data_IF_822701488409
#
_entry.id   IF_822701488409
#
_cell.length_a   1.000
_cell.length_b   1.000
_cell.length_c   1.000
_cell.angle_alpha   90.00
_cell.angle_beta   90.00
_cell.angle_gamma   90.00
#
_symmetry.space_group_name_H-M   'P 1'
#
loop_
_entity.id
_entity.type
_entity.pdbx_description
1 polymer ?
#
# COMPACT_ATOMS: atom_id res chain seq x y z
N UNK A 1 -22.60 22.70 11.41
CA UNK A 1 -22.27 21.93 10.34
C UNK A 1 -22.21 20.43 10.71
N UNK A 2 -22.93 19.43 9.58
CA UNK A 2 -23.00 17.92 10.11
C UNK A 2 -21.74 17.52 9.77
N UNK A 3 -21.01 16.98 10.60
CA UNK A 3 -19.58 16.13 10.16
C UNK A 3 -19.87 15.49 8.79
N UNK A 4 -18.84 15.89 7.97
CA UNK A 4 -18.70 14.97 6.24
C UNK A 4 -19.00 13.02 6.83
N UNK A 5 -19.71 12.39 6.42
CA UNK A 5 -19.74 11.01 6.69
C UNK A 5 -18.23 10.24 6.61
N UNK A 6 -17.72 9.40 7.50
CA UNK A 6 -16.61 8.78 7.34
C UNK A 6 -16.33 8.15 6.25
N UNK A 7 -16.99 7.45 5.44
CA UNK A 7 -16.85 7.22 4.10
C UNK A 7 -17.54 8.19 3.10
N UNK A 8 -15.98 8.73 2.34
CA UNK A 8 -16.30 9.50 1.18
C UNK A 8 -15.50 9.49 0.11
N UNK A 9 -15.83 10.08 -1.09
CA UNK A 9 -14.52 9.81 -1.99
C UNK A 9 -13.30 10.99 -1.59
N UNK A 10 -11.98 10.51 -2.31
CA UNK A 10 -11.10 11.29 -2.09
C UNK A 10 -10.12 11.56 -3.29
N UNK A 11 -9.45 12.48 -3.30
CA UNK A 11 -8.85 13.12 -4.80
C UNK A 11 -7.16 12.72 -4.55
N UNK A 12 -6.45 12.18 -5.09
CA UNK A 12 -4.84 12.90 -5.08
C UNK A 12 -4.35 13.36 -6.41
N UNK A 13 -4.36 14.68 -6.59
CA UNK A 13 -3.93 15.22 -7.33
C UNK A 13 -5.28 15.45 -8.37
N UNK A 14 -5.13 14.70 -9.56
CA UNK A 14 -5.97 14.36 -10.67
C UNK A 14 -6.81 13.10 -10.72
N UNK A 15 -6.71 12.27 -9.63
CA UNK A 15 -7.47 11.54 -9.49
C UNK A 15 -7.97 11.68 -8.32
N UNK A 16 -9.85 10.96 -8.81
CA UNK A 16 -10.98 10.92 -8.36
C UNK A 16 -11.32 9.16 -7.62
N UNK A 17 -10.82 9.23 -6.35
CA UNK A 17 -11.38 7.80 -5.68
C UNK A 17 -12.48 8.07 -5.25
N UNK A 18 -13.32 6.79 -5.72
CA UNK A 18 -14.73 6.92 -4.76
C UNK A 18 -15.10 6.15 -3.34
N UNK A 19 -13.83 6.65 -2.68
CA UNK A 19 -14.04 6.12 -1.39
C UNK A 19 -12.52 6.44 -0.78
N UNK A 20 -12.13 6.06 0.78
CA UNK A 20 -11.10 6.37 0.90
C UNK A 20 -10.24 5.19 1.97
N UNK A 21 -10.44 3.69 1.88
CA UNK A 21 -10.11 2.80 1.98
C UNK A 21 -9.29 2.33 1.30
N UNK A 22 -7.50 1.88 1.47
CA UNK A 22 -6.72 1.91 0.47
C UNK A 22 -5.56 0.45 1.37
N UNK A 23 -5.07 0.07 0.07
CA UNK A 23 -4.08 -0.67 0.62
C UNK A 23 -2.84 -0.27 0.59
N UNK A 24 -1.74 -0.37 1.65
CA UNK A 24 -0.54 0.09 1.55
C UNK A 24 0.50 -0.92 0.73
N UNK A 25 1.42 -0.26 0.29
CA UNK A 25 2.77 -1.42 -0.12
C UNK A 25 2.88 -2.37 0.83
N UNK A 26 3.26 -3.48 0.59
CA UNK A 26 3.71 -4.66 1.59
C UNK A 26 4.46 -5.37 0.91
N UNK A 27 5.93 -5.30 1.31
CA UNK A 27 6.91 -6.07 0.36
C UNK A 27 6.68 -8.02 0.73
N UNK A 28 6.90 -8.47 -0.51
CA UNK A 28 6.49 -9.92 -0.30
C UNK A 28 4.84 -9.85 -0.07
N UNK A 29 3.60 -9.29 -0.48
CA UNK A 29 2.61 -9.13 -0.11
C UNK A 29 1.41 -8.44 -1.25
N UNK A 30 2.14 -7.18 -1.64
CA UNK A 30 0.81 -6.54 -2.20
C UNK A 30 1.33 -6.84 -3.74
N UNK A 31 1.67 -7.93 -4.62
CA UNK A 31 1.73 -7.91 -5.85
C UNK A 31 0.10 -7.96 -6.40
N UNK A 32 0.30 -8.12 -7.81
CA UNK A 32 -0.66 -8.13 -8.89
C UNK A 32 -2.17 -8.82 -7.84
N UNK A 33 -1.59 -10.16 -7.96
CA UNK A 33 -3.01 -10.89 -7.46
C UNK A 33 -3.59 -10.87 -6.09
N UNK A 34 -2.51 -9.85 -4.89
CA UNK A 34 -3.22 -10.16 -4.02
C UNK A 34 -3.99 -8.65 -3.74
N UNK A 35 -3.48 -7.58 -4.81
CA UNK A 35 -3.93 -6.26 -4.84
C UNK A 35 -5.90 -6.43 -5.73
N UNK A 36 -5.73 -7.52 -6.46
CA UNK A 36 -6.84 -7.82 -7.27
C UNK A 36 -7.73 -8.16 -6.55
N UNK A 37 -7.48 -9.11 -5.31
CA UNK A 37 -8.28 -9.60 -4.57
C UNK A 37 -9.11 -8.50 -3.10
N UNK A 38 -8.11 -7.32 -3.17
CA UNK A 38 -8.26 -6.35 -2.33
C UNK A 38 -9.39 -5.62 -3.19
N UNK A 39 -8.93 -4.89 -4.26
CA UNK A 39 -10.13 -4.14 -5.31
C UNK A 39 -11.51 -4.86 -5.82
N UNK A 40 -11.60 -6.45 -5.74
CA UNK A 40 -12.99 -7.10 -5.49
C UNK A 40 -13.42 -7.12 -4.32
N UNK A 41 -12.72 -6.58 -3.49
CA UNK A 41 -13.49 -6.76 -1.87
C UNK A 41 -13.60 -5.44 -1.34
N UNK A 42 -13.33 -4.17 -2.56
CA UNK A 42 -13.37 -3.12 -2.05
C UNK A 42 -12.80 -1.86 -1.56
N UNK A 43 -11.58 -2.17 -1.74
CA UNK A 43 -10.03 -1.24 -1.58
C UNK A 43 -10.38 -0.33 -3.09
N UNK A 44 -10.20 1.05 -2.48
CA UNK A 44 -10.67 2.09 -3.21
C UNK A 44 -9.02 2.64 -4.06
N UNK A 45 -7.83 2.42 -3.53
CA UNK A 45 -6.88 2.59 -4.62
C UNK A 45 -5.72 1.24 -3.63
N UNK A 46 -4.44 1.18 -3.97
CA UNK A 46 -3.68 -0.06 -3.96
C UNK A 46 -2.41 0.90 -4.52
N UNK A 47 -1.02 -0.14 -3.94
CA UNK A 47 -0.10 0.65 -3.90
C UNK A 47 0.94 -1.12 -4.33
N UNK A 48 1.83 -0.85 -5.41
CA UNK A 48 2.87 -2.12 -5.35
C UNK A 48 3.43 -2.66 -4.11
N UNK A 49 4.15 -3.58 -4.32
CA UNK A 49 5.37 -3.61 -3.27
C UNK A 49 6.47 -2.43 -3.92
N UNK A 50 7.50 -1.86 -3.16
CA UNK A 50 8.38 -1.16 -3.43
C UNK A 50 9.07 -1.92 -4.67
N UNK A 51 9.73 -0.80 -5.46
CA UNK A 51 10.30 -0.93 -6.22
C UNK A 51 11.92 -0.68 -6.21
N UNK A 52 12.63 -0.82 -6.62
CA UNK A 52 14.15 -0.54 -6.24
C UNK A 52 14.55 0.52 -8.05
N UNK A 53 14.17 1.59 -7.64
CA UNK A 53 14.79 3.07 -8.46
C UNK A 53 16.19 2.76 -9.27
N UNK A 54 17.14 1.79 -8.49
CA UNK A 54 18.59 1.73 -8.99
C UNK A 54 18.44 0.22 -9.92
N UNK A 55 17.62 -0.37 -9.69
CA UNK A 55 17.37 -1.54 -10.56
C UNK A 55 16.43 -1.62 -11.72
N UNK A 56 15.88 -0.81 -11.68
CA UNK A 56 14.71 0.22 -12.77
C UNK A 56 16.01 0.48 -13.94
N UNK A 57 16.73 1.47 -13.51
CA UNK A 57 17.42 2.38 -14.39
C UNK A 57 18.85 1.50 -14.87
N UNK A 58 18.59 0.08 -13.76
CA UNK A 58 20.05 -0.89 -15.06
C UNK A 58 19.29 -1.66 -15.21
N UNK A 59 17.98 -1.84 -15.73
CA UNK A 59 17.02 -2.75 -16.54
C UNK A 59 16.87 -4.30 -16.10
N UNK A 60 16.68 -4.11 -14.69
CA UNK A 60 16.37 -5.36 -14.11
C UNK A 60 14.55 -6.08 -13.96
N UNK A 61 15.21 -7.09 -15.32
CA UNK A 61 13.82 -7.20 -15.64
C UNK A 61 12.56 -8.21 -14.26
N UNK A 62 13.41 -8.94 -13.79
CA UNK A 62 12.37 -9.41 -12.08
C UNK A 62 11.95 -7.74 -11.39
N UNK A 63 12.46 -6.50 -11.15
CA UNK A 63 11.30 -5.59 -10.68
C UNK A 63 10.93 -4.69 -11.59
N UNK A 64 10.49 -5.35 -12.59
CA UNK A 64 9.13 -5.01 -13.84
C UNK A 64 8.06 -5.57 -13.50
N UNK A 65 8.57 -6.94 -12.82
CA UNK A 65 6.96 -7.92 -12.38
C UNK A 65 6.45 -7.20 -11.47
N UNK A 66 7.16 -6.58 -10.46
CA UNK A 66 6.87 -5.46 -9.21
C UNK A 66 5.55 -4.51 -9.73
N UNK A 67 5.61 -4.16 -10.93
CA UNK A 67 4.69 -2.92 -11.45
C UNK A 67 3.85 -3.18 -12.08
N UNK A 68 3.73 -4.41 -12.01
CA UNK A 68 2.17 -4.95 -13.14
C UNK A 68 1.45 -4.22 -12.48
N UNK A 69 0.00 -3.82 -13.49
CA UNK A 69 -1.36 -3.54 -13.04
C UNK A 69 -2.37 -4.72 -12.65
N UNK A 70 -2.29 -5.11 -11.88
CA UNK A 70 -4.25 -6.06 -11.79
C UNK A 70 -5.04 -5.48 -12.69
N UNK A 71 -5.73 -7.26 -13.20
CA UNK A 71 -6.77 -6.68 -14.14
C UNK A 71 -7.58 -5.82 -14.07
N UNK A 72 -8.60 -5.77 -12.44
CA UNK A 72 -9.26 -5.05 -12.10
C UNK A 72 -9.15 -3.44 -11.57
N UNK A 73 -7.68 -3.63 -11.84
CA UNK A 73 -7.30 -1.92 -11.33
C UNK A 73 -7.55 -0.72 -12.33
N UNK A 74 -8.45 0.10 -11.83
CA UNK A 74 -8.95 1.26 -12.52
C UNK A 74 -7.49 2.16 -12.07
N UNK A 75 -7.05 2.40 -11.09
CA UNK A 75 -5.95 3.40 -10.51
C UNK A 75 -5.55 2.64 -9.52
N UNK A 76 -4.23 2.93 -9.57
CA UNK A 76 -3.09 2.37 -8.64
C UNK A 76 -1.70 3.46 -8.84
N UNK A 77 -0.84 3.01 -7.44
CA UNK A 77 0.00 3.66 -7.22
C UNK A 77 1.13 2.47 -7.65
N UNK A 78 2.77 3.14 -8.36
CA UNK A 78 4.11 2.01 -8.04
C UNK A 78 4.07 3.15 -7.00
N UNK A 79 5.23 2.31 -6.60
CA UNK A 79 6.29 3.00 -5.09
C UNK A 79 7.32 2.28 -5.75
N UNK A 80 8.48 3.12 -5.57
CA UNK A 80 9.80 3.51 -5.52
C UNK A 80 10.27 3.76 -5.08
N UNK A 81 11.68 3.25 -4.36
CA UNK A 81 12.70 3.61 -3.43
C UNK A 81 13.67 3.94 -3.95
N UNK A 82 14.38 5.14 -3.32
CA UNK A 82 16.06 5.32 -3.69
C UNK A 82 16.45 6.40 -3.08
N UNK A 83 18.03 6.53 -2.58
CA UNK A 83 18.31 8.07 -2.43
C UNK A 83 18.82 9.18 -3.15
N UNK A 84 18.92 8.41 -4.25
CA UNK A 84 19.34 9.80 -5.33
C UNK A 84 18.64 10.41 -5.80
N UNK A 85 18.27 11.35 -6.26
CA UNK A 85 17.27 12.32 -6.60
C UNK A 85 16.95 12.04 -8.42
N UNK A 86 18.34 12.26 -8.66
CA UNK A 86 18.93 11.95 -10.45
C UNK A 86 17.99 10.43 -10.94
N UNK A 87 18.71 9.54 -10.32
CA UNK A 87 18.14 7.51 -10.32
C UNK A 87 16.86 7.58 -9.91
N UNK A 88 16.42 8.50 -8.98
CA UNK A 88 14.60 8.81 -8.68
C UNK A 88 13.74 8.92 -9.25
N UNK A 89 14.28 10.15 -10.40
CA UNK A 89 13.45 10.59 -11.35
C UNK A 89 13.37 9.72 -12.58
N UNK A 90 14.79 9.21 -13.21
CA UNK A 90 14.95 8.62 -14.42
C UNK A 90 14.09 7.22 -14.11
N UNK A 91 14.15 6.81 -12.97
CA UNK A 91 13.09 5.32 -12.35
C UNK A 91 11.47 6.23 -12.37
N UNK A 92 11.02 7.08 -12.35
CA UNK A 92 9.91 7.37 -12.21
C UNK A 92 9.66 7.84 -13.54
N UNK A 93 10.68 8.31 -14.87
CA UNK A 93 10.15 7.75 -15.98
C UNK A 93 10.05 6.37 -16.69
N UNK A 94 10.75 5.88 -16.10
CA UNK A 94 10.77 4.56 -16.40
C UNK A 94 9.42 4.00 -16.21
N UNK A 95 8.83 3.71 -15.05
CA UNK A 95 7.79 3.60 -14.38
C UNK A 95 6.95 3.69 -15.60
N UNK A 96 6.27 5.43 -15.73
CA UNK A 96 5.73 5.81 -16.37
C UNK A 96 5.28 5.25 -17.93
N UNK A 97 6.38 5.38 -18.80
CA UNK A 97 6.72 4.33 -19.51
C UNK A 97 6.44 3.10 -19.93
N UNK A 98 6.62 2.39 -18.97
CA UNK A 98 6.25 0.89 -18.53
C UNK A 98 4.77 0.55 -18.71
N UNK A 99 4.46 1.31 -17.46
CA UNK A 99 3.00 0.75 -16.82
C UNK A 99 1.88 1.88 -17.36
N UNK A 100 1.98 2.80 -17.19
CA UNK A 100 0.74 4.23 -17.39
C UNK A 100 0.18 3.83 -16.42
N UNK A 101 0.45 3.93 -15.06
CA UNK A 101 -0.09 4.12 -13.57
C UNK A 101 -0.46 5.22 -13.26
N UNK A 102 -1.29 5.80 -13.20
CA UNK A 102 -2.02 6.96 -12.12
C UNK A 102 -1.40 7.52 -11.06
N UNK A 103 -0.54 6.73 -10.84
CA UNK A 103 0.48 7.55 -9.35
C UNK A 103 1.62 6.94 -8.94
N UNK A 104 2.89 7.70 -8.81
CA UNK A 104 4.27 7.50 -8.25
C UNK A 104 3.91 7.82 -6.72
N UNK A 105 4.28 7.09 -5.76
CA UNK A 105 4.21 6.87 -4.43
C UNK A 105 5.85 6.62 -4.12
N UNK A 106 6.05 7.73 -3.09
CA UNK A 106 7.93 7.61 -2.74
C UNK A 106 8.39 7.39 -1.06
N UNK A 107 8.70 5.88 -1.40
CA UNK A 107 9.14 5.13 -0.46
C UNK A 107 9.97 5.76 0.77
N UNK A 108 9.87 6.50 1.60
CA UNK A 108 10.11 6.98 2.67
C UNK A 108 10.03 6.91 3.92
N UNK A 109 9.58 5.09 4.32
CA UNK A 109 9.62 4.58 5.53
C UNK A 109 9.75 3.12 5.58
N UNK A 110 10.69 2.67 4.99
CA UNK A 110 11.40 0.86 5.36
C UNK A 110 12.29 1.03 5.91
N UNK A 111 12.29 0.70 6.94
CA UNK A 111 13.50 0.84 8.24
C UNK A 111 14.07 -0.82 7.71
N UNK A 112 14.15 -1.53 7.21
CA UNK A 112 15.21 -3.04 6.45
C UNK A 112 16.60 -2.05 6.10
N UNK A 113 17.32 -2.75 7.22
CA UNK A 113 18.87 -2.08 7.15
C UNK A 113 19.47 -1.83 5.73
N UNK A 114 19.63 -3.04 4.79
CA UNK A 114 19.93 -2.94 3.68
C UNK A 114 19.43 -1.65 2.49
N UNK A 115 17.99 -1.60 2.55
CA UNK A 115 17.25 -0.17 1.97
C UNK A 115 18.14 1.15 2.79
N UNK A 116 18.16 0.83 4.11
CA UNK A 116 18.59 2.26 4.83
C UNK A 116 20.21 2.95 4.40
N UNK A 117 20.64 1.83 4.26
CA UNK A 117 22.23 1.91 4.05
C UNK A 117 22.58 2.97 2.78
N UNK A 118 21.29 2.58 1.71
CA UNK A 118 21.70 3.43 0.48
C UNK A 118 20.76 5.07 0.56
N UNK A 119 20.45 5.53 1.92
CA UNK A 119 20.18 6.72 1.95
C UNK A 119 18.64 6.75 1.80
N UNK A 120 18.29 5.58 1.53
CA UNK A 120 16.28 5.14 1.07
C UNK A 120 15.59 4.66 2.32
N UNK A 121 14.44 5.01 1.58
CA UNK A 121 13.44 4.84 3.06
C UNK A 121 13.33 5.40 4.25
N UNK A 122 13.10 5.18 5.59
CA UNK A 122 13.61 5.52 6.47
C UNK A 122 14.84 6.84 6.75
N UNK A 123 15.54 6.45 5.99
CA UNK A 123 16.79 7.34 5.91
C UNK A 123 16.01 9.04 5.22
N UNK A 124 15.29 9.16 4.43
CA UNK A 124 14.47 10.02 3.82
C UNK A 124 14.03 10.56 4.71
N UNK A 125 13.12 10.37 5.56
CA UNK A 125 12.32 10.71 6.96
C UNK A 125 13.38 11.27 8.14
N UNK A 126 14.70 10.53 8.07
CA UNK A 126 15.61 11.17 8.84
C UNK A 126 16.38 12.79 8.20
N UNK A 127 16.64 12.70 7.08
CA UNK A 127 16.90 14.04 6.11
C UNK A 127 16.43 14.43 5.28
N UNK A 128 14.94 15.40 6.21
CA UNK A 128 14.22 16.30 5.29
C UNK A 128 15.12 17.14 3.94
N UNK A 129 16.13 17.87 3.83
CA UNK A 129 16.92 18.26 2.97
C UNK A 129 16.91 17.02 1.43
N UNK A 130 17.21 16.03 2.16
CA UNK A 130 17.53 14.51 0.82
C UNK A 130 15.99 14.37 0.30
N UNK A 131 15.31 14.28 1.20
CA UNK A 131 13.85 14.15 0.99
C UNK A 131 13.36 14.78 0.25
N UNK A 132 13.61 16.57 0.11
CA UNK A 132 12.85 17.39 -0.95
C UNK A 132 13.27 17.47 -2.07
N UNK A 133 14.85 16.99 -2.54
CA UNK A 133 15.39 16.69 -3.41
C UNK A 133 15.29 15.69 -4.02
N UNK A 134 15.23 14.26 -3.47
CA UNK A 134 14.20 13.42 -4.21
C UNK A 134 12.93 13.25 -4.34
N UNK A 135 11.91 13.83 -3.94
CA UNK A 135 10.63 14.21 -4.06
C UNK A 135 10.46 15.32 -5.30
N UNK A 136 10.83 16.35 -5.42
CA UNK A 136 11.38 17.35 -6.27
C UNK A 136 11.82 17.29 -7.72
N UNK A 137 12.68 16.02 -7.82
CA UNK A 137 13.49 15.68 -8.77
C UNK A 137 12.65 14.59 -9.75
N UNK A 138 11.46 13.99 -8.76
CA UNK A 138 10.51 13.18 -9.42
C UNK A 138 9.23 13.74 -9.61
N UNK A 139 8.75 14.42 -9.09
CA UNK A 139 7.74 15.72 -9.17
C UNK A 139 7.92 16.66 -10.76
N UNK A 140 9.64 17.01 -10.82
CA UNK A 140 9.84 17.39 -11.88
C UNK A 140 9.86 16.65 -13.32
N UNK A 141 10.27 15.59 -12.95
CA UNK A 141 10.42 13.93 -14.30
C UNK A 141 8.98 13.82 -14.21
N UNK A 142 7.65 13.43 -13.91
CA UNK A 142 7.06 13.28 -14.34
C UNK A 142 5.83 14.23 -14.82
N UNK A 143 6.60 15.47 -14.76
CA UNK A 143 5.63 16.90 -15.13
C UNK A 143 5.85 16.87 -16.67
N UNK A 144 7.16 16.32 -16.92
CA UNK A 144 7.76 16.42 -18.29
C UNK A 144 7.42 15.26 -19.03
N UNK A 145 7.04 14.45 -18.74
CA UNK A 145 6.04 13.14 -19.55
C UNK A 145 5.03 13.28 -20.01
N UNK A 146 4.65 14.38 -20.98
CA UNK A 146 3.52 15.03 -21.77
C UNK A 146 2.74 13.84 -22.36
N UNK A 147 1.64 13.50 -21.79
CA UNK A 147 0.56 12.49 -22.44
C UNK A 147 0.41 12.70 -23.96
N UNK A 148 0.46 12.00 -24.89
CA UNK A 148 0.42 11.99 -26.07
C UNK A 148 -1.15 12.84 -26.40
N UNK A 149 -1.11 13.61 -26.93
CA UNK A 149 -2.58 14.49 -26.87
C UNK A 149 -3.40 13.12 -27.12
N UNK A 150 -4.49 13.67 -26.29
CA UNK A 150 -6.19 12.33 -26.54
C UNK A 150 -6.91 13.63 -26.60
N UNK A 151 -8.07 12.96 -28.07
CA UNK A 151 -8.94 13.95 -28.03
C UNK A 151 -9.81 13.93 -26.48
N UNK A 152 -9.50 15.45 -25.54
CA UNK A 152 -10.27 15.91 -24.61
C UNK A 152 -9.23 16.58 -23.71
N UNK A 153 -9.90 16.77 -22.53
CA UNK A 153 -8.88 17.83 -21.44
C UNK A 153 -7.91 16.93 -21.29
N UNK A 154 -6.80 17.24 -20.99
CA UNK A 154 -5.35 16.73 -20.92
C UNK A 154 -5.61 16.04 -20.00
N UNK A 155 -5.06 14.75 -19.35
CA UNK A 155 -4.86 14.68 -18.33
C UNK A 155 -3.70 15.29 -17.34
N UNK A 156 -3.92 16.16 -16.07
CA UNK A 156 -2.90 16.54 -15.56
C UNK A 156 -1.47 16.20 -15.63
N UNK A 157 -0.89 16.24 -15.17
CA UNK A 157 0.33 15.11 -14.43
C UNK A 157 0.26 14.34 -13.48
N UNK A 158 1.00 13.03 -13.92
CA UNK A 158 0.85 12.64 -12.91
C UNK A 158 1.48 12.98 -11.78
N UNK A 159 0.32 12.75 -10.21
CA UNK A 159 0.40 12.72 -8.83
C UNK A 159 1.54 11.89 -8.39
N UNK A 160 2.48 12.48 -7.70
CA UNK A 160 3.15 11.93 -6.73
C UNK A 160 3.13 12.05 -5.53
N UNK A 161 2.87 10.91 -4.69
CA UNK A 161 2.97 10.39 -3.17
C UNK A 161 3.86 10.41 -2.27
N UNK A 162 4.26 10.72 -0.87
CA UNK A 162 5.00 9.84 -0.38
C UNK A 162 4.93 9.08 0.42
N UNK A 163 5.37 8.13 1.31
CA UNK A 163 4.78 7.38 2.42
C UNK A 163 6.35 7.48 3.39
N UNK A 164 5.67 8.13 4.48
CA UNK A 164 6.87 8.39 6.22
C UNK A 164 6.68 7.81 6.86
N UNK A 165 7.35 7.90 7.87
CA UNK A 165 7.09 7.45 9.43
C UNK A 165 7.70 8.30 10.18
N UNK A 166 7.07 8.41 11.38
CA UNK A 166 7.54 9.70 12.66
C UNK A 166 9.07 10.51 12.75
N UNK A 167 9.96 8.89 12.47
CA UNK A 167 11.81 9.27 12.87
C UNK A 167 12.27 8.13 13.03
N UNK A 168 13.25 8.44 13.15
CA UNK A 168 14.42 7.17 13.37
C UNK A 168 14.14 6.36 14.23
N UNK A 169 14.35 7.26 16.00
CA UNK A 169 14.53 6.36 16.89
C UNK A 169 13.40 7.39 17.57
N UNK A 170 13.13 7.46 19.37
CA UNK A 170 12.12 8.48 20.14
C UNK A 170 12.61 9.33 20.03
N UNK A 171 14.14 9.74 20.58
CA UNK A 171 15.26 10.94 20.36
C UNK A 171 15.17 11.52 19.01
N UNK A 172 14.80 11.19 18.03
CA UNK A 172 14.71 11.91 16.72
C UNK A 172 13.59 11.45 15.69
N UNK A 173 12.59 12.28 16.22
CA UNK A 173 11.24 12.39 15.40
C UNK A 173 11.14 13.89 14.95
N UNK A 174 10.89 13.31 13.05
CA UNK A 174 11.27 14.16 12.12
C UNK A 174 10.75 14.58 10.83
N UNK A 175 9.36 13.60 11.05
CA UNK A 175 7.91 13.68 10.62
C UNK A 175 7.17 15.22 10.09
N UNK A 176 7.61 16.14 10.95
CA UNK A 176 7.10 17.65 10.90
C UNK A 176 8.22 18.31 9.55
N UNK A 177 9.62 18.10 9.94
CA UNK A 177 10.38 18.30 8.50
C UNK A 177 10.12 17.86 7.56
N UNK A 178 9.98 16.32 7.77
CA UNK A 178 10.19 15.57 6.60
C UNK A 178 9.02 15.30 5.88
N UNK A 179 7.62 15.78 6.27
CA UNK A 179 5.82 15.96 5.53
C UNK A 179 6.34 17.55 4.85
N UNK A 180 6.83 18.60 5.37
CA UNK A 180 7.04 19.93 4.81
C UNK A 180 7.95 20.14 4.12
N UNK A 181 9.15 19.48 3.88
CA UNK A 181 10.00 18.99 2.53
C UNK A 181 9.26 18.40 1.59
N UNK A 182 8.28 17.64 1.81
CA UNK A 182 7.13 16.55 1.08
C UNK A 182 6.37 17.67 0.28
N UNK A 183 5.88 18.81 1.21
CA UNK A 183 5.00 19.40 0.42
C UNK A 183 5.41 20.47 -0.19
N UNK A 184 6.69 20.99 0.19
CA UNK A 184 7.52 22.10 -0.57
C UNK A 184 8.05 21.54 -1.80
N UNK A 185 8.34 20.51 -2.36
CA UNK A 185 8.54 20.03 -2.98
C UNK A 185 7.58 19.28 -4.33
N UNK A 186 6.04 19.33 -3.61
CA UNK A 186 5.33 19.55 -4.38
C UNK A 186 4.57 17.89 -4.43
N UNK A 187 4.37 17.46 -3.44
CA UNK A 187 4.06 15.96 -3.40
C UNK A 187 2.49 16.39 -3.27
N UNK A 188 1.38 15.58 -4.01
CA UNK A 188 0.03 15.23 -3.97
C UNK A 188 -0.94 15.20 -2.65
N UNK A 189 -0.15 14.11 -2.13
CA UNK A 189 -0.44 13.38 -0.77
C UNK A 189 0.61 13.14 -0.18
N UNK A 190 0.17 12.58 1.25
CA UNK A 190 1.12 12.81 2.41
C UNK A 190 0.13 11.06 3.37
N UNK A 191 0.96 9.98 2.91
CA UNK A 191 0.90 8.81 3.71
C UNK A 191 1.82 9.13 5.66
N UNK A 192 1.47 8.67 6.56
CA UNK A 192 2.17 8.64 7.34
C UNK A 192 1.63 7.30 8.42
N UNK A 193 2.85 6.66 8.95
CA UNK A 193 2.77 5.52 9.79
C UNK A 193 3.62 5.83 10.74
N UNK A 194 2.88 6.22 11.86
CA UNK A 194 3.66 7.02 13.20
C UNK A 194 4.49 6.04 13.77
N UNK A 195 5.15 5.11 13.47
CA UNK A 195 6.22 4.80 14.56
C UNK A 195 7.33 5.04 14.16
N UNK A 196 8.54 4.75 14.76
CA UNK A 196 9.86 5.09 14.37
C UNK A 196 10.46 4.26 13.57
N UNK A 197 11.72 4.36 12.66
CA UNK A 197 12.51 3.21 12.06
C UNK A 197 12.87 2.15 13.32
N UNK A 198 13.37 2.84 14.57
CA UNK A 198 13.49 1.81 15.58
C UNK A 198 12.84 0.93 16.17
N UNK A 199 11.22 1.22 16.33
CA UNK A 199 10.24 0.65 16.78
C UNK A 199 9.73 -0.74 15.68
N UNK A 200 10.01 -0.75 14.53
CA UNK A 200 9.38 -1.54 13.63
C UNK A 200 7.92 -2.05 13.78
N UNK A 201 7.81 -2.58 14.60
CA UNK A 201 6.75 -3.05 14.11
C UNK A 201 6.18 -2.95 16.23
N UNK A 202 7.16 -2.76 16.79
CA UNK A 202 6.67 -2.86 18.28
C UNK A 202 5.89 -2.06 18.95
N UNK A 203 5.05 -2.56 20.20
CA UNK A 203 4.31 -0.90 20.30
C UNK A 203 2.94 -0.60 19.66
N UNK A 204 2.80 0.26 19.73
CA UNK A 204 1.41 1.01 19.70
C UNK A 204 2.05 2.00 18.51
N UNK A 205 1.33 2.52 17.22
CA UNK A 205 1.61 3.75 15.98
C UNK A 205 0.92 4.38 17.05
N UNK A 206 1.13 5.91 16.83
CA UNK A 206 1.12 7.05 18.05
C UNK A 206 -0.02 7.93 16.50
N UNK A 207 -1.04 7.47 17.31
CA UNK A 207 -2.06 8.30 16.05
C UNK A 207 -1.83 9.85 15.94
N UNK A 208 -1.62 10.07 17.40
CA UNK A 208 -1.83 11.80 17.67
C UNK A 208 -0.89 12.52 16.94
N UNK A 209 0.01 11.92 16.44
CA UNK A 209 0.98 12.50 15.18
C UNK A 209 0.13 12.25 13.72
N UNK A 210 -0.58 11.78 13.65
CA UNK A 210 -1.81 12.29 12.50
C UNK A 210 -2.44 13.26 12.52
N UNK A 211 -3.16 13.12 13.50
CA UNK A 211 -3.60 14.57 13.97
C UNK A 211 -2.81 16.06 14.06
N UNK A 212 -2.10 15.59 14.22
CA UNK A 212 -0.69 17.32 14.33
C UNK A 212 -0.18 17.27 12.97
N UNK A 213 -0.32 16.24 11.91
CA UNK A 213 -0.36 16.38 10.54
C UNK A 213 -1.23 16.66 9.72
N UNK A 214 -2.42 16.35 10.10
CA UNK A 214 -3.75 17.13 9.40
C UNK A 214 -3.57 17.94 9.99
N UNK A 215 -3.50 18.70 11.03
CA UNK A 215 -3.54 20.41 11.41
C UNK A 215 -1.97 20.69 10.81
N UNK A 216 -1.13 20.49 10.54
CA UNK A 216 -0.13 21.29 10.29
C UNK A 216 -0.20 21.13 8.47
N UNK A 217 -1.18 19.83 7.57
CA UNK A 217 -0.91 20.12 6.31
C UNK A 217 -2.10 20.85 6.18
N UNK A 218 -3.03 21.49 6.97
CA UNK A 218 -3.88 22.27 6.48
C UNK A 218 -5.06 22.21 5.32
N UNK A 219 -5.63 21.42 4.79
CA UNK A 219 -6.31 20.84 3.23
C UNK A 219 -5.36 21.03 2.18
N UNK A 220 -4.07 21.36 2.12
CA UNK A 220 -3.31 21.83 0.86
C UNK A 220 -3.00 20.49 0.20
N UNK A 221 -2.88 19.09 0.75
CA UNK A 221 -3.07 17.87 0.05
C UNK A 221 -4.23 16.67 1.17
N UNK A 222 -4.52 15.92 0.66
CA UNK A 222 -4.73 14.80 1.14
C UNK A 222 -3.59 14.18 1.93
N UNK A 223 -4.51 13.59 3.55
CA UNK A 223 -3.51 13.01 4.71
C UNK A 223 -3.72 11.80 4.46
N UNK A 224 -2.80 10.51 4.51
CA UNK A 224 -3.91 8.97 4.51
C UNK A 224 -3.10 8.80 6.13
N UNK A 225 -3.94 8.02 6.35
CA UNK A 225 -2.95 7.28 8.08
C UNK A 225 -3.34 5.84 7.88
N UNK A 226 -2.20 5.03 8.40
CA UNK A 226 -1.71 3.85 8.40
C UNK A 226 -1.15 2.88 9.85
N UNK A 227 -1.19 1.84 10.19
CA UNK A 227 -0.16 1.79 11.50
C UNK A 227 -1.78 1.40 12.51
N UNK A 228 -1.38 -0.18 12.81
CA UNK A 228 -2.50 -0.31 14.11
C UNK A 228 -3.72 -1.02 13.56
N UNK A 229 -4.50 -0.99 11.88
CA UNK A 229 -5.36 -1.33 11.22
C UNK A 229 -5.70 -3.20 11.09
N UNK A 230 -6.07 -3.72 12.06
CA UNK A 230 -6.73 -5.27 11.97
C UNK A 230 -8.04 -5.63 11.94
N UNK A 231 -8.84 -4.24 12.16
CA UNK A 231 -10.42 -4.74 11.99
C UNK A 231 -11.37 -3.30 11.70
N UNK A 232 -12.61 -3.47 11.21
CA UNK A 232 -12.77 -2.29 10.71
C UNK A 232 -13.34 -0.83 11.45
N UNK A 233 -13.26 -1.10 12.96
CA UNK A 233 -13.39 -0.30 14.38
C UNK A 233 -12.17 0.44 14.41
N UNK A 234 -10.91 -0.26 13.85
CA UNK A 234 -9.99 0.56 14.22
C UNK A 234 -9.99 1.50 12.71
N UNK A 235 -9.78 1.42 11.86
CA UNK A 235 -10.36 2.33 10.86
C UNK A 235 -11.26 3.64 11.08
N UNK A 236 -12.55 3.34 11.16
CA UNK A 236 -13.40 4.19 12.05
C UNK A 236 -12.68 4.70 12.88
N UNK A 237 -12.12 4.28 14.05
CA UNK A 237 -11.84 5.02 15.18
C UNK A 237 -10.42 6.35 14.67
N UNK A 238 -9.75 5.57 13.46
CA UNK A 238 -8.75 6.34 12.96
C UNK A 238 -8.87 7.60 12.59
N UNK A 239 -10.08 7.49 11.66
CA UNK A 239 -10.62 8.59 10.68
C UNK A 239 -11.49 9.41 11.59
N UNK A 240 -12.01 9.35 12.80
CA UNK A 240 -12.89 9.66 13.61
C UNK A 240 -11.70 10.52 14.80
N UNK A 241 -10.63 10.21 15.28
CA UNK A 241 -9.76 10.84 16.39
C UNK A 241 -8.77 11.64 15.28
N UNK A 242 -8.08 11.31 14.57
CA UNK A 242 -7.40 11.97 13.29
C UNK A 242 -7.69 12.82 12.82
N UNK A 243 -8.88 13.00 11.45
CA UNK A 243 -9.23 13.66 10.93
C UNK A 243 -8.41 13.40 9.56
N UNK A 244 -8.13 12.53 9.34
CA UNK A 244 -6.92 11.80 8.00
C UNK A 244 -8.36 11.46 6.91
N UNK A 245 -8.11 11.74 6.21
CA UNK A 245 -8.89 12.08 4.72
C UNK A 245 -9.17 10.56 4.20
N UNK A 246 -7.93 9.32 4.03
CA UNK A 246 -8.07 8.39 4.13
C UNK A 246 -7.61 7.62 4.77
N UNK A 247 -7.33 6.24 5.14
CA UNK A 247 -7.03 5.01 6.02
C UNK A 247 -6.01 3.84 4.85
N UNK A 248 -4.96 3.29 5.34
CA UNK A 248 -4.33 2.50 4.54
C UNK A 248 -4.07 1.16 4.83
N UNK A 249 -4.92 0.09 4.91
CA UNK A 249 -4.91 -1.09 5.10
C UNK A 249 -3.22 -1.75 5.03
N UNK A 250 -2.50 -1.98 5.71
CA UNK A 250 -1.56 -3.25 5.68
C UNK A 250 -1.32 -4.87 6.16
N UNK A 251 -0.90 -5.30 7.26
CA UNK A 251 -1.60 -6.57 8.06
C UNK A 251 -2.75 -6.88 8.76
N UNK A 252 -3.46 -6.18 8.16
CA UNK A 252 -5.08 -5.83 8.86
C UNK A 252 -5.25 -6.81 7.44
N UNK A 253 -5.14 -6.64 6.27
CA UNK A 253 -5.76 -7.05 4.83
C UNK A 253 -5.24 -8.64 4.74
N UNK A 254 -3.95 -8.59 5.44
CA UNK A 254 -3.40 -9.64 5.12
C UNK A 254 -4.02 -11.24 5.03
N UNK A 255 -4.46 -11.91 4.15
CA UNK A 255 -5.51 -13.23 4.25
C UNK A 255 -6.94 -12.67 4.81
N UNK A 256 -7.15 -11.50 4.89
CA UNK A 256 -8.39 -11.02 5.40
C UNK A 256 -8.66 -9.48 3.74
N UNK A 257 -8.74 -9.61 2.50
CA UNK A 257 -8.87 -8.49 1.48
C UNK A 257 -10.42 -8.18 1.70
N UNK A 258 -11.46 -8.86 2.78
CA UNK A 258 -12.67 -8.59 3.10
C UNK A 258 -12.82 -7.42 4.23
N UNK A 259 -11.68 -6.91 4.95
CA UNK A 259 -11.49 -5.55 5.98
C UNK A 259 -11.75 -4.33 4.98
N UNK A 260 -11.83 -4.27 3.64
CA UNK A 260 -12.30 -3.25 2.96
C UNK A 260 -13.73 -2.72 2.90
N UNK A 261 -14.60 -3.98 2.51
CA UNK A 261 -15.85 -3.97 1.99
C UNK A 261 -17.10 -4.04 3.92
N UNK A 262 -16.17 -4.86 4.74
CA UNK A 262 -16.78 -4.74 6.23
C UNK A 262 -16.55 -3.33 7.01
N UNK A 263 -15.19 -2.73 6.48
CA UNK A 263 -15.09 -1.28 7.17
C UNK A 263 -16.50 -0.38 5.90
N UNK A 264 -16.29 -0.72 4.78
CA UNK A 264 -17.26 0.36 4.08
C UNK A 264 -18.67 0.24 4.54
N UNK A 265 -18.89 -1.18 4.72
CA UNK A 265 -20.19 -1.55 5.57
C UNK A 265 -20.51 -0.61 6.98
N UNK A 266 -19.50 -1.40 8.27
CA UNK A 266 -19.68 -0.15 9.21
C UNK A 266 -19.62 1.25 9.14
N UNK A 267 -19.12 1.48 8.53
CA UNK A 267 -19.21 3.23 8.04
C UNK A 267 -19.94 3.68 7.11
N UNK A 268 -21.32 2.80 6.48
CA UNK A 268 -21.98 3.35 6.04
C UNK A 268 -23.55 2.97 6.70
N UNK A 269 -23.30 2.00 7.54
CA UNK A 269 -24.88 0.98 7.89
C UNK A 269 -24.36 0.92 9.23
N UNK A 270 -23.51 0.92 10.06
CA UNK A 270 -23.18 0.64 11.23
C UNK A 270 -22.76 -0.47 11.82
N UNK A 271 -23.11 -1.62 10.93
CA UNK A 271 -22.48 -2.52 10.55
C UNK A 271 -22.39 -3.32 9.46
N UNK A 272 -21.17 -5.05 10.21
CA UNK A 272 -21.34 -5.56 8.93
C UNK A 272 -21.21 -7.41 9.36
N UNK A 273 -21.22 -8.26 8.83
CA UNK A 273 -21.41 -9.80 8.62
C UNK A 273 -19.75 -9.85 8.95
N UNK A 274 -19.40 -11.08 9.94
CA UNK A 274 -18.08 -12.44 9.50
C UNK A 274 -18.42 -12.98 8.37
N UNK A 275 -17.01 -12.82 7.35
CA UNK A 275 -17.54 -13.69 6.20
C UNK A 275 -16.84 -15.08 6.85
N UNK A 276 -17.88 -16.07 5.88
CA UNK A 276 -17.60 -17.65 6.40
C UNK A 276 -16.49 -18.21 5.88
N UNK A 277 -15.53 -19.21 6.33
CA UNK A 277 -14.48 -19.74 6.44
C UNK A 277 -14.19 -19.85 4.81
N UNK A 278 -15.25 -20.93 4.30
CA UNK A 278 -15.63 -21.50 3.11
C UNK A 278 -14.98 -20.03 2.01
N UNK A 279 -16.01 -18.78 2.19
CA UNK A 279 -15.35 -17.78 1.37
C UNK A 279 -14.27 -17.24 1.38
N UNK A 280 -13.55 -17.13 2.34
CA UNK A 280 -11.79 -16.61 2.63
C UNK A 280 -10.85 -17.72 2.00
N UNK A 281 -11.12 -19.04 2.16
CA UNK A 281 -10.50 -20.02 1.48
C UNK A 281 -10.73 -20.08 0.27
N UNK A 282 -12.17 -20.09 -0.74
CA UNK A 282 -12.01 -19.63 -2.17
C UNK A 282 -11.79 -18.27 -2.53
N UNK A 283 -11.34 -16.89 -1.80
CA UNK A 283 -10.73 -16.06 -2.49
C UNK A 283 -9.43 -16.48 -2.27
N UNK A 284 -8.67 -17.24 -1.27
CA UNK A 284 -7.26 -17.72 -1.31
C UNK A 284 -6.92 -18.03 -2.81
N UNK A 285 -7.89 -19.17 -3.19
CA UNK A 285 -7.69 -20.01 -4.01
C UNK A 285 -7.76 -18.75 -5.41
N UNK A 286 -8.89 -18.20 -5.38
CA UNK A 286 -8.58 -16.88 -6.72
C UNK A 286 -7.41 -16.31 -6.67
N UNK A 287 -6.82 -16.21 -5.84
CA UNK A 287 -5.30 -15.27 -5.69
C UNK A 287 -4.25 -16.44 -5.95
N UNK A 288 -4.39 -17.27 -5.52
CA UNK A 288 -3.78 -18.50 -6.41
C UNK A 288 -3.26 -18.19 -7.52
N UNK A 289 -4.71 -18.79 -7.66
CA UNK A 289 -4.62 -19.09 -9.42
C UNK A 289 -4.22 -18.07 -10.81
N UNK A 290 -4.41 -16.62 -9.44
CA UNK A 290 -4.23 -14.98 -10.57
C UNK A 290 -2.47 -15.63 -10.64
N UNK A 291 -2.10 -15.83 -9.09
CA UNK A 291 -0.69 -15.69 -9.03
C UNK A 291 0.43 -16.63 -9.87
N UNK A 292 -0.41 -17.88 -9.89
CA UNK A 292 -0.17 -18.83 -10.63
C UNK A 292 -0.24 -18.43 -12.62
N UNK A 293 -1.08 -18.12 -12.77
CA UNK A 293 -1.19 -17.23 -14.31
C UNK A 293 0.16 -16.12 -14.53
N UNK A 294 0.33 -15.24 -13.45
CA UNK A 294 0.98 -14.19 -13.80
C UNK A 294 2.75 -14.64 -13.49
N UNK A 295 3.30 -15.79 -12.68
CA UNK A 295 4.41 -16.68 -12.50
C UNK A 295 4.76 -18.09 -12.67
N UNK A 296 4.67 -18.79 -12.10
CA UNK A 296 4.12 -19.91 -12.37
C UNK A 296 3.77 -20.38 -11.31
N UNK A 297 3.12 -22.05 -11.09
CA UNK A 297 2.47 -23.14 -10.46
C UNK A 297 3.60 -23.01 -9.34
N UNK A 298 4.96 -23.59 -9.56
CA UNK A 298 5.69 -23.52 -7.95
C UNK A 298 6.08 -22.49 -7.67
N UNK A 299 5.87 -21.02 -7.68
CA UNK A 299 6.01 -19.86 -6.86
C UNK A 299 5.04 -19.52 -6.50
N UNK A 300 4.07 -19.59 -7.30
CA UNK A 300 2.23 -19.06 -6.61
C UNK A 300 2.55 -20.55 -5.37
N UNK A 301 2.31 -21.61 -5.50
CA UNK A 301 2.22 -22.29 -4.41
C UNK A 301 2.87 -21.92 -2.71
N UNK A 302 4.51 -21.70 -3.20
CA UNK A 302 5.12 -21.36 -2.49
C UNK A 302 5.28 -19.96 -1.80
N UNK A 303 4.29 -19.46 -2.33
CA UNK A 303 4.58 -17.61 -1.52
C UNK A 303 2.82 -18.06 -1.17
N UNK A 304 1.89 -18.91 -1.66
CA UNK A 304 0.22 -19.14 -1.07
C UNK A 304 0.76 -19.59 0.01
N UNK A 305 1.64 -20.42 0.37
CA UNK A 305 2.05 -21.04 1.89
C UNK A 305 1.58 -19.94 3.11
N UNK A 306 2.36 -18.81 3.25
CA UNK A 306 1.82 -17.91 4.17
C UNK A 306 0.43 -17.51 3.84
N UNK A 307 -0.11 -16.84 2.84
CA UNK A 307 -1.67 -16.56 2.42
C UNK A 307 -2.60 -17.14 3.47
N UNK A 308 -2.62 -18.65 2.72
CA UNK A 308 -3.74 -19.06 3.35
C UNK A 308 -3.48 -19.67 4.62
N UNK A 309 -1.83 -19.54 5.45
CA UNK A 309 -2.28 -19.78 6.77
C UNK A 309 -3.02 -18.45 7.27
N UNK A 310 -2.90 -17.31 6.56
CA UNK A 310 -2.95 -16.66 7.09
C UNK A 310 -5.18 -16.23 7.12
N UNK A 311 -5.26 -16.67 5.44
CA UNK A 311 -6.83 -17.02 5.22
C UNK A 311 -7.47 -17.87 5.92
N UNK A 312 -6.84 -19.10 6.63
CA UNK A 312 -7.23 -20.05 7.83
C UNK A 312 -7.35 -20.04 9.01
N UNK A 313 -6.79 -18.60 9.39
CA UNK A 313 -7.13 -18.43 10.73
C UNK A 313 -8.09 -18.45 11.30
N UNK A 314 -8.57 -18.61 12.42
CA UNK A 314 -9.78 -19.22 13.12
C UNK A 314 -10.92 -20.31 12.87
N UNK A 315 -10.08 -21.45 11.90
CA UNK A 315 -10.61 -22.33 11.60
C UNK A 315 -10.35 -23.56 12.42
N UNK A 316 -11.17 -24.38 12.79
CA UNK A 316 -10.66 -25.63 13.85
C UNK A 316 -9.90 -26.28 13.50
N UNK A 317 -9.32 -26.98 14.16
CA UNK A 317 -8.49 -27.83 13.86
C UNK A 317 -6.83 -27.16 13.44
N UNK A 318 -6.99 -26.33 13.46
CA UNK A 318 -5.92 -24.97 12.38
C UNK A 318 -4.48 -25.52 12.45
N UNK A 319 -3.80 -26.38 13.83
CA UNK A 319 -2.94 -26.59 13.74
C UNK A 319 -2.24 -27.92 12.64
N UNK A 320 -3.09 -29.11 12.28
CA UNK A 320 -2.32 -30.11 11.66
C UNK A 320 -2.84 -29.36 9.55
N UNK A 321 -4.04 -28.25 9.87
CA UNK A 321 -4.26 -27.71 8.53
C UNK A 321 -2.70 -26.70 8.19
N UNK A 322 -2.12 -26.06 9.12
CA UNK A 322 -0.88 -25.20 9.19
C UNK A 322 0.35 -25.89 8.49
N UNK A 323 -0.33 -27.51 9.19
CA UNK A 323 1.29 -28.15 8.68
C UNK A 323 0.89 -28.51 7.22
N UNK A 324 -0.08 -29.08 6.89
CA UNK A 324 -0.14 -29.52 5.40
C UNK A 324 -0.13 -28.24 4.55
N UNK A 325 -0.85 -27.12 4.72
CA UNK A 325 -0.36 -25.82 3.91
C UNK A 325 1.32 -25.89 3.85
N UNK A 326 1.95 -25.96 4.71
CA UNK A 326 3.56 -25.30 4.41
C UNK A 326 4.48 -26.63 3.47
N UNK A 327 3.56 -27.95 3.70
CA UNK A 327 3.86 -29.03 2.36
C UNK A 327 3.77 -28.89 1.27
N UNK A 328 2.58 -27.77 1.01
CA UNK A 328 1.63 -27.65 -0.13
C UNK A 328 2.45 -27.34 -1.20
N UNK A 329 2.75 -27.91 -2.25
CA UNK A 329 3.75 -28.08 -3.71
C UNK A 329 3.00 -27.13 -5.10
N UNK A 330 1.68 -28.17 -5.18
CA UNK A 330 1.04 -27.77 -6.32
C UNK A 330 -0.72 -27.19 -5.77
N UNK A 331 -0.99 -26.94 -6.64
CA UNK A 331 -2.53 -26.07 -6.62
C UNK A 331 -3.34 -27.57 -6.01
N UNK A 332 -3.14 -28.75 -6.93
CA UNK A 332 -3.83 -30.27 -6.26
C UNK A 332 -3.58 -30.49 -4.84
N UNK A 333 -2.25 -30.12 -3.97
CA UNK A 333 -2.11 -30.31 -2.91
C UNK A 333 -2.81 -29.56 -2.30
N UNK A 334 -3.29 -28.17 -2.33
CA UNK A 334 -3.92 -27.26 -1.47
C UNK A 334 -5.63 -28.05 -1.71
N UNK A 335 -5.92 -27.93 -2.93
CA UNK A 335 -7.38 -28.37 -3.09
C UNK A 335 -7.44 -29.70 -2.12
N UNK A 336 -6.48 -30.80 -1.93
CA UNK A 336 -6.24 -31.91 -1.08
C UNK A 336 -6.88 -31.37 0.14
N UNK A 337 -5.86 -30.48 0.73
CA UNK A 337 -5.78 -29.57 2.05
C UNK A 337 -7.52 -29.59 2.81
N UNK A 338 -7.85 -28.80 1.61
CA UNK A 338 -9.03 -27.79 2.08
C UNK A 338 -10.34 -28.53 1.72
N UNK A 339 -10.82 -29.54 0.54
CA UNK A 339 -11.73 -30.18 -0.51
C UNK A 339 -11.65 -31.44 1.28
N UNK A 340 -11.15 -31.58 2.22
CA UNK A 340 -11.30 -32.28 3.86
C UNK A 340 -11.49 -31.45 4.65
N UNK A 341 -11.69 -30.34 4.41
CA UNK A 341 -12.24 -29.61 5.60
C UNK A 341 -13.98 -29.44 5.32
N UNK A 342 -14.51 -30.39 6.41
CA UNK A 342 -16.09 -30.05 6.69
C UNK A 342 -16.44 -28.35 6.77
N UNK A 343 -16.66 -26.92 5.99
CA UNK A 343 -17.17 -26.18 6.56
C UNK A 343 -18.80 -26.02 6.81
#
# INVERSE_FOLDING_TARGET
MSKPPLYHPVSIGNINLKGNLFLAPVAGYSDSAFRSVCIENGACFTYTEMVSAEALVRKNLKTEILMRRACNESAYAVQIFGGEPEVMAEAARIVLEKTHCECIDINCGCPVPKIVKTGAGSALTRDPDRLFKVVEAVVGAVRRVVPEPVEGPSPGPTPVTVKIRSGWEQKQITWREAAQAALDAGASAITIHPRTKAQGYEGHSDWSIMRQLVEMVNGRVPVFGSGDLFKPEDAKKMLEETGVDAVMFARGAMGNPFIFKDTTSLLTTGTYEPVPAQVRIQTGFAELERLAAETSEQHACLEMRKRFHAYSKGIPNGGPLRKAIVQAATIEDYHKIFDGLLF
#
